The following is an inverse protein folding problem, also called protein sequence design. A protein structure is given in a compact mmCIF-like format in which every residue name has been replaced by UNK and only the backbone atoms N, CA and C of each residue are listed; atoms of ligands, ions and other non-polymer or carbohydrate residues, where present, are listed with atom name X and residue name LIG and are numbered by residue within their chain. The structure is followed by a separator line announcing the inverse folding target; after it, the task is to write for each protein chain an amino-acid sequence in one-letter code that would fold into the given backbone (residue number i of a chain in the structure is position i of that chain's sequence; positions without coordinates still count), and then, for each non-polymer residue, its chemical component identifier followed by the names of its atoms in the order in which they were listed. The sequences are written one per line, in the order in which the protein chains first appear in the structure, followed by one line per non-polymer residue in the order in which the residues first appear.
data_IF_559959308325
#
_entry.id   IF_559959308325
#
_cell.length_a   1.000
_cell.length_b   1.000
_cell.length_c   1.000
_cell.angle_alpha   90.00
_cell.angle_beta   90.00
_cell.angle_gamma   90.00
#
_symmetry.space_group_name_H-M   'P 1'
#
loop_
_entity.id
_entity.type
_entity.pdbx_description
1 polymer ?
#
# COMPACT_ATOMS: atom_id res chain seq x y z
N UNK A 1 39.99 -41.09 7.05
CA UNK A 1 39.05 -40.61 5.80
C UNK A 1 38.30 -39.46 5.91
N UNK A 2 38.08 -38.30 5.80
CA UNK A 2 37.15 -37.11 5.93
C UNK A 2 36.12 -36.75 4.80
N UNK A 3 34.91 -37.32 5.45
CA UNK A 3 34.29 -37.39 4.06
C UNK A 3 33.65 -35.58 4.13
N UNK A 4 33.85 -34.99 3.46
CA UNK A 4 33.49 -33.22 3.72
C UNK A 4 31.69 -33.77 3.05
N UNK A 5 30.86 -33.09 3.93
CA UNK A 5 29.55 -32.82 3.65
C UNK A 5 29.62 -31.45 3.04
N UNK A 6 29.24 -31.75 1.39
CA UNK A 6 28.77 -30.25 0.70
C UNK A 6 27.10 -30.12 1.41
N UNK A 7 27.09 -29.14 1.78
CA UNK A 7 26.04 -28.74 2.00
C UNK A 7 25.46 -27.43 0.91
N UNK A 8 24.37 -27.80 0.01
CA UNK A 8 23.91 -27.83 -0.90
C UNK A 8 23.20 -26.63 -0.21
N UNK A 9 23.77 -25.37 -0.40
CA UNK A 9 22.46 -24.08 -0.02
C UNK A 9 21.77 -23.75 -1.21
N UNK A 10 20.25 -24.60 -0.85
CA UNK A 10 19.31 -24.03 -1.75
C UNK A 10 18.96 -23.04 -1.64
N UNK A 11 19.21 -21.77 -2.39
CA UNK A 11 19.27 -20.32 -2.62
C UNK A 11 17.54 -20.30 -2.94
N UNK A 12 16.79 -20.33 -1.73
CA UNK A 12 15.31 -19.60 -1.87
C UNK A 12 15.25 -18.57 -2.39
N UNK A 13 15.17 -18.34 -3.84
CA UNK A 13 14.99 -17.36 -4.49
C UNK A 13 13.63 -16.40 -3.89
N UNK A 14 14.38 -15.28 -2.92
CA UNK A 14 13.30 -14.68 -2.32
C UNK A 14 12.51 -13.97 -3.28
N UNK A 15 11.15 -13.71 -2.85
CA UNK A 15 10.10 -12.97 -4.38
C UNK A 15 10.79 -11.99 -3.98
N UNK A 16 11.43 -11.28 -5.02
CA UNK A 16 12.05 -10.51 -5.74
C UNK A 16 11.38 -9.25 -5.46
N UNK A 17 11.76 -8.55 -4.04
CA UNK A 17 11.07 -7.27 -3.87
C UNK A 17 11.53 -5.92 -4.60
N UNK A 18 10.60 -5.19 -4.99
CA UNK A 18 10.84 -3.87 -5.77
C UNK A 18 11.80 -3.39 -4.79
N UNK A 19 12.84 -3.17 -5.55
CA UNK A 19 13.93 -2.26 -4.93
C UNK A 19 13.62 -0.91 -5.50
N UNK A 20 13.99 0.20 -4.51
CA UNK A 20 14.29 1.65 -4.93
C UNK A 20 15.09 1.70 -6.31
N UNK A 21 14.53 2.13 -7.23
CA UNK A 21 15.11 3.44 -8.73
C UNK A 21 14.67 1.82 -9.30
N UNK A 22 14.71 0.69 -9.41
CA UNK A 22 13.85 -0.53 -10.52
C UNK A 22 12.80 -0.38 -10.71
N UNK A 23 12.89 0.30 -12.35
CA UNK A 23 11.83 0.57 -13.39
C UNK A 23 11.26 -0.94 -13.44
N UNK A 24 9.91 -1.46 -14.46
CA UNK A 24 9.27 -2.32 -14.46
C UNK A 24 8.18 -1.98 -15.54
N UNK A 25 7.68 -2.54 -16.61
CA UNK A 25 6.72 -2.26 -17.36
C UNK A 25 5.63 -3.77 -16.53
N UNK A 26 4.47 -3.13 -16.17
CA UNK A 26 3.48 -4.13 -15.04
C UNK A 26 2.60 -4.41 -16.25
N UNK A 27 2.21 -3.32 -16.57
CA UNK A 27 1.16 -3.51 -17.90
C UNK A 27 1.67 -3.19 -19.02
N UNK A 28 0.72 -3.32 -20.37
CA UNK A 28 0.74 -3.14 -21.78
C UNK A 28 0.99 -1.37 -21.88
N UNK A 29 2.86 -0.39 -21.96
CA UNK A 29 2.28 0.49 -21.59
C UNK A 29 2.37 1.61 -20.33
N UNK A 30 2.35 0.46 -19.23
CA UNK A 30 2.09 1.14 -18.00
C UNK A 30 3.55 0.70 -17.23
N UNK A 31 4.64 1.50 -16.94
CA UNK A 31 5.97 1.37 -16.07
C UNK A 31 5.56 1.75 -14.83
N UNK A 32 6.63 1.15 -13.47
CA UNK A 32 6.53 1.91 -12.47
C UNK A 32 7.62 0.95 -11.81
N UNK A 33 8.00 2.32 -10.78
CA UNK A 33 9.27 2.43 -10.07
C UNK A 33 8.91 2.98 -8.60
N UNK A 34 9.17 2.15 -7.77
CA UNK A 34 9.51 2.98 -6.50
C UNK A 34 10.63 4.12 -6.73
N UNK A 35 10.40 5.34 -6.58
CA UNK A 35 10.94 6.56 -5.99
C UNK A 35 12.11 6.87 -5.39
N UNK A 36 11.26 6.72 -3.97
CA UNK A 36 11.53 6.81 -2.53
C UNK A 36 11.13 5.81 -1.63
N UNK A 37 11.40 5.52 -0.45
CA UNK A 37 11.08 4.71 0.76
C UNK A 37 11.28 5.16 1.87
N UNK A 38 10.64 5.59 2.89
CA UNK A 38 11.02 6.02 4.50
C UNK A 38 9.84 5.38 5.11
N UNK A 39 10.27 5.19 6.70
CA UNK A 39 9.51 4.84 7.59
C UNK A 39 7.99 3.86 7.03
N UNK A 40 8.22 2.66 6.54
CA UNK A 40 7.13 1.59 6.13
C UNK A 40 6.67 2.52 4.96
N UNK A 41 7.10 3.76 4.25
CA UNK A 41 5.70 3.91 3.09
C UNK A 41 7.15 3.66 1.91
N UNK A 42 6.39 3.89 0.67
CA UNK A 42 6.88 3.56 -0.37
C UNK A 42 6.20 4.51 -1.17
N UNK A 43 6.66 5.61 -2.06
CA UNK A 43 6.45 6.40 -3.29
C UNK A 43 6.81 5.79 -4.58
N UNK A 44 5.55 5.68 -5.08
CA UNK A 44 5.53 4.52 -6.52
C UNK A 44 5.30 5.92 -7.51
N UNK A 45 5.82 5.89 -8.69
CA UNK A 45 6.06 6.64 -9.93
C UNK A 45 5.31 6.18 -11.16
N UNK A 46 4.35 6.24 -11.10
CA UNK A 46 3.57 5.29 -12.59
C UNK A 46 3.18 6.18 -13.61
N UNK A 47 4.27 5.51 -15.00
CA UNK A 47 4.20 6.36 -16.27
C UNK A 47 2.93 5.53 -16.98
N UNK A 48 2.43 6.21 -18.20
CA UNK A 48 1.67 5.45 -18.49
C UNK A 48 1.84 6.50 -19.96
N UNK A 49 0.79 5.93 -21.00
CA UNK A 49 0.77 7.08 -22.06
C UNK A 49 -0.20 8.46 -22.01
N UNK A 50 -0.94 8.59 -20.41
CA UNK A 50 -1.78 9.61 -20.43
C UNK A 50 -0.81 10.61 -19.27
N UNK A 51 0.70 9.98 -19.01
CA UNK A 51 1.62 10.80 -18.22
C UNK A 51 1.55 10.42 -17.09
N UNK A 52 2.43 10.70 -16.22
CA UNK A 52 3.21 10.18 -14.95
C UNK A 52 2.14 10.28 -13.39
N UNK A 53 1.81 9.91 -12.86
CA UNK A 53 1.11 9.37 -11.72
C UNK A 53 1.59 9.33 -10.41
N UNK A 54 1.73 9.97 -9.36
CA UNK A 54 2.66 9.87 -7.87
C UNK A 54 2.14 9.30 -6.81
N UNK A 55 1.91 8.18 -5.98
CA UNK A 55 1.31 7.66 -4.95
C UNK A 55 1.99 7.49 -3.96
N UNK A 56 1.76 7.62 -2.50
CA UNK A 56 2.64 6.73 -1.75
C UNK A 56 2.18 5.53 -0.95
N UNK A 57 2.32 4.52 -0.63
CA UNK A 57 1.89 3.67 -0.23
C UNK A 57 2.48 3.14 1.10
N UNK A 58 1.55 2.68 2.20
CA UNK A 58 1.80 1.97 3.83
C UNK A 58 1.58 1.16 3.89
N UNK A 59 2.03 -0.35 4.24
CA UNK A 59 1.20 -1.68 4.35
C UNK A 59 0.97 -1.26 5.80
N UNK A 60 -0.24 -2.05 6.10
CA UNK A 60 -0.28 -2.20 7.88
C UNK A 60 0.81 -3.17 8.38
N UNK A 61 0.74 -3.08 9.54
CA UNK A 61 2.10 -3.61 10.24
C UNK A 61 2.39 -4.85 10.24
N UNK A 62 3.51 -5.79 10.06
CA UNK A 62 3.63 -6.78 9.55
C UNK A 62 3.18 -7.74 8.53
N UNK A 63 2.81 -6.66 7.53
CA UNK A 63 2.13 -7.16 6.33
C UNK A 63 3.19 -6.74 5.10
N UNK A 64 3.39 -7.61 3.87
CA UNK A 64 4.13 -7.51 2.61
C UNK A 64 3.28 -5.81 2.15
N UNK A 65 4.41 -5.29 1.01
CA UNK A 65 3.98 -4.32 0.53
C UNK A 65 3.21 -4.48 -0.69
N UNK A 66 2.46 -3.93 -1.17
CA UNK A 66 1.02 -4.03 -2.11
C UNK A 66 2.35 -4.30 -3.73
N UNK A 67 2.29 -4.97 -4.26
CA UNK A 67 2.80 -4.75 -5.54
C UNK A 67 2.10 -4.82 -7.08
N UNK A 68 2.27 -4.00 -7.99
CA UNK A 68 1.30 -3.57 -8.79
C UNK A 68 0.70 -5.33 -9.53
N UNK A 69 0.08 -5.69 -9.66
CA UNK A 69 -0.82 -7.04 -10.65
C UNK A 69 -1.17 -6.44 -11.96
N UNK A 70 -0.37 -5.64 -12.64
CA UNK A 70 -0.66 -5.66 -13.99
C UNK A 70 -1.82 -4.97 -14.70
N UNK A 71 -3.09 -4.77 -13.88
CA UNK A 71 -4.40 -4.86 -14.15
C UNK A 71 -4.71 -2.83 -13.99
N UNK A 72 -4.40 -2.34 -14.76
CA UNK A 72 -4.71 -0.76 -14.92
C UNK A 72 -4.32 -0.22 -14.07
N UNK A 73 -2.88 -0.39 -13.11
CA UNK A 73 -2.10 0.45 -12.17
C UNK A 73 -2.48 -0.23 -10.91
N UNK A 74 -3.72 -0.86 -10.96
CA UNK A 74 -4.16 -1.54 -9.52
C UNK A 74 -3.40 -2.21 -8.48
N UNK A 75 -3.25 -1.62 -7.24
CA UNK A 75 -2.36 -2.28 -6.55
C UNK A 75 -3.58 -2.85 -5.28
N UNK A 76 -5.22 -2.63 -5.75
CA UNK A 76 -5.57 -3.15 -4.93
C UNK A 76 -6.13 -4.60 -4.64
N UNK A 77 -5.34 -5.85 -5.43
CA UNK A 77 -5.47 -6.92 -5.40
C UNK A 77 -4.48 -8.00 -5.14
N UNK A 78 -3.51 -7.12 -4.12
CA UNK A 78 -2.63 -7.94 -3.76
C UNK A 78 -2.46 -8.38 -2.07
N UNK A 79 -4.05 -9.00 -1.70
CA UNK A 79 -4.04 -9.75 -0.47
C UNK A 79 -3.73 -8.79 0.21
N UNK A 80 -3.21 -7.34 0.56
CA UNK A 80 -2.34 -6.65 1.67
C UNK A 80 -3.30 -5.35 1.97
N UNK A 81 -3.40 -5.16 2.98
CA UNK A 81 -4.11 -3.86 3.54
C UNK A 81 -2.97 -2.55 3.67
N UNK A 82 -3.23 -1.51 2.85
CA UNK A 82 -2.22 -0.58 2.47
C UNK A 82 -3.25 0.88 2.38
N UNK A 83 -2.47 1.75 3.16
CA UNK A 83 -3.14 3.45 3.50
C UNK A 83 -2.47 3.67 1.53
N UNK A 84 -2.99 4.35 0.64
CA UNK A 84 -2.64 5.13 -0.47
C UNK A 84 -3.33 6.76 -0.46
N UNK A 85 -1.84 7.29 -0.51
CA UNK A 85 -1.71 8.67 -0.51
C UNK A 85 -1.26 9.30 -1.84
N UNK A 86 -2.44 10.02 -2.30
CA UNK A 86 -1.77 10.97 -3.50
C UNK A 86 -2.37 12.44 -3.83
N UNK A 87 -1.78 12.79 -4.52
CA UNK A 87 -2.47 14.23 -5.17
C UNK A 87 -3.53 14.70 -6.13
N UNK A 88 -4.60 15.64 -5.70
CA UNK A 88 -5.40 15.74 -7.11
C UNK A 88 -4.86 17.03 -7.48
N UNK A 89 -4.77 17.16 -8.99
CA UNK A 89 -4.77 18.54 -9.46
C UNK A 89 -5.83 19.35 -9.42
N UNK A 90 -7.12 18.64 -9.81
CA UNK A 90 -7.80 19.52 -9.77
C UNK A 90 -8.50 20.22 -8.46
N UNK A 91 -7.82 19.64 -7.68
CA UNK A 91 -8.71 19.99 -6.36
C UNK A 91 -7.17 20.69 -4.81
N UNK A 92 -6.42 20.70 -5.88
CA UNK A 92 -5.04 21.32 -4.85
C UNK A 92 -5.01 20.73 -3.48
N UNK A 93 -4.76 19.23 -3.29
CA UNK A 93 -5.14 18.79 -2.24
C UNK A 93 -4.76 17.64 -2.08
N UNK A 94 -4.00 16.61 -0.89
CA UNK A 94 -4.32 15.36 -0.89
C UNK A 94 -5.43 14.53 -0.56
N UNK A 95 -5.28 13.23 -0.98
CA UNK A 95 -6.37 12.71 -0.13
C UNK A 95 -5.57 10.96 0.08
N UNK A 96 -6.14 10.49 0.81
CA UNK A 96 -5.92 9.25 1.59
C UNK A 96 -7.08 8.12 1.54
N UNK A 97 -6.82 7.17 0.79
CA UNK A 97 -7.84 5.86 0.63
C UNK A 97 -7.07 4.71 1.48
N UNK A 98 -8.09 4.12 1.91
CA UNK A 98 -7.65 3.43 3.13
C UNK A 98 -8.26 1.44 2.22
N UNK A 99 -7.32 0.86 1.88
CA UNK A 99 -7.60 -0.31 0.95
C UNK A 99 -7.19 -1.50 1.92
N UNK A 100 -7.84 -2.29 1.79
CA UNK A 100 -8.21 -3.93 2.39
C UNK A 100 -8.45 -4.99 1.58
N UNK A 101 -8.05 -5.97 1.73
CA UNK A 101 -8.48 -7.35 1.04
C UNK A 101 -9.22 -7.20 0.62
N UNK A 102 -10.52 -7.34 0.95
CA UNK A 102 -11.53 -7.36 0.24
C UNK A 102 -11.77 -5.59 -0.51
N UNK A 103 -12.54 -5.78 -1.56
CA UNK A 103 -13.33 -4.54 -2.83
C UNK A 103 -14.55 -4.50 -1.98
N UNK A 104 -14.95 -3.40 -1.21
CA UNK A 104 -15.90 -2.83 -0.69
C UNK A 104 -16.57 -3.41 0.64
N UNK A 105 -16.13 -3.15 1.65
CA UNK A 105 -16.51 -3.49 2.64
C UNK A 105 -16.95 -2.30 3.82
N UNK A 106 -17.76 -2.22 4.75
CA UNK A 106 -18.04 -1.28 5.96
C UNK A 106 -16.56 -1.34 6.58
N UNK A 107 -15.41 -0.21 7.00
CA UNK A 107 -14.82 0.30 7.47
C UNK A 107 -15.20 0.43 8.89
N UNK A 108 -14.43 0.31 10.13
CA UNK A 108 -14.57 0.91 11.23
C UNK A 108 -13.48 1.13 11.57
N UNK A 109 -12.92 2.61 12.24
CA UNK A 109 -11.97 2.80 12.16
C UNK A 109 -11.84 3.45 13.73
N UNK A 110 -10.14 3.36 14.33
CA UNK A 110 -9.91 3.85 15.50
C UNK A 110 -8.39 4.31 15.76
N UNK A 111 -7.93 5.23 16.16
CA UNK A 111 -6.99 5.31 17.24
C UNK A 111 -6.55 4.45 17.64
N UNK A 112 -5.38 3.93 17.88
CA UNK A 112 -5.03 2.52 18.15
C UNK A 112 -5.74 3.07 20.53
N UNK A 113 -6.37 2.22 20.80
CA UNK A 113 -6.76 2.62 21.99
C UNK A 113 -7.82 3.55 22.46
N UNK A 114 -8.59 3.79 21.26
CA UNK A 114 -9.73 4.52 21.37
C UNK A 114 -11.00 3.64 21.02
N UNK A 115 -12.18 3.86 21.31
CA UNK A 115 -13.49 3.05 20.96
C UNK A 115 -13.41 3.21 19.37
N UNK A 116 -14.04 2.54 18.97
CA UNK A 116 -14.48 2.25 17.25
C UNK A 116 -15.95 3.33 16.91
N UNK A 117 -15.57 4.43 17.14
CA UNK A 117 -17.03 5.80 16.88
C UNK A 117 -17.22 5.99 15.21
N UNK A 118 -16.24 5.89 14.14
CA UNK A 118 -16.02 6.16 12.92
C UNK A 118 -16.37 5.43 12.28
N UNK A 119 -17.68 5.61 10.97
CA UNK A 119 -17.41 4.40 9.99
C UNK A 119 -17.04 4.74 8.59
N UNK A 120 -16.27 6.36 9.41
CA UNK A 120 -14.90 6.66 7.91
C UNK A 120 -14.34 6.83 8.87
N UNK A 121 -12.85 6.49 8.03
CA UNK A 121 -11.80 6.67 8.75
C UNK A 121 -10.93 8.08 9.29
N UNK A 122 -10.22 8.61 10.02
CA UNK A 122 -9.81 9.61 10.41
C UNK A 122 -9.19 10.34 9.57
N UNK A 123 -9.45 11.30 9.18
CA UNK A 123 -8.66 12.13 8.20
C UNK A 123 -6.93 12.47 8.41
N UNK A 124 -6.46 11.48 7.98
CA UNK A 124 -5.14 11.11 8.34
C UNK A 124 -4.21 12.39 7.95
N UNK A 125 -4.97 14.04 8.28
CA UNK A 125 -3.96 15.48 8.74
C UNK A 125 -4.40 15.11 10.18
N UNK A 126 -5.11 14.31 10.47
CA UNK A 126 -6.17 15.08 12.26
C UNK A 126 -5.09 13.73 13.39
N UNK A 127 -4.62 12.76 12.53
CA UNK A 127 -3.99 11.98 13.46
C UNK A 127 -2.51 11.58 12.92
N UNK A 128 -1.70 12.24 12.70
CA UNK A 128 -0.30 12.24 12.08
C UNK A 128 0.26 11.58 13.77
N UNK A 129 1.05 10.56 13.14
CA UNK A 129 2.13 9.29 14.23
C UNK A 129 1.55 8.88 15.20
N UNK A 130 0.25 8.78 14.54
CA UNK A 130 -0.66 7.39 15.71
C UNK A 130 -0.95 6.33 14.84
N UNK A 131 -1.03 5.18 15.52
CA UNK A 131 -1.40 3.97 14.80
C UNK A 131 -3.03 3.85 14.81
N UNK A 132 -3.36 3.75 13.61
CA UNK A 132 -4.51 3.25 13.04
C UNK A 132 -5.16 1.78 13.36
N UNK A 133 -6.38 1.45 13.87
CA UNK A 133 -6.66 0.24 13.74
C UNK A 133 -7.86 0.30 12.67
N UNK A 134 -8.17 -0.75 11.84
CA UNK A 134 -8.72 -0.91 10.37
C UNK A 134 -9.29 -1.56 10.46
N UNK A 135 -10.79 -1.77 10.46
CA UNK A 135 -11.57 -3.35 11.32
C UNK A 135 -12.37 -3.05 9.31
N UNK A 136 -12.22 -4.14 8.32
CA UNK A 136 -12.82 -4.22 7.07
C UNK A 136 -13.64 -5.74 7.72
N UNK A 137 -15.12 -4.82 7.49
CA UNK A 137 -16.31 -5.99 7.31
C UNK A 137 -16.63 -6.39 6.12
N UNK A 138 -16.16 -7.12 5.11
CA UNK A 138 -16.75 -7.74 3.98
C UNK A 138 -18.03 -8.72 3.71
N UNK A 139 -19.03 -8.83 3.09
CA UNK A 139 -20.10 -9.71 2.92
C UNK A 139 -20.14 -10.05 1.86
N UNK A 140 -19.79 -10.81 1.35
CA UNK A 140 -19.56 -11.89 -0.14
C UNK A 140 -20.97 -11.19 -1.29
N UNK A 141 -20.28 -10.76 -2.30
CA UNK A 141 -21.02 -10.95 -3.71
C UNK A 141 -21.22 -11.32 -4.52
N UNK A 142 -21.20 -12.29 -5.61
CA UNK A 142 -22.11 -13.29 -5.25
C UNK A 142 -21.02 -14.54 -5.14
N UNK A 143 -20.82 -15.02 -4.09
CA UNK A 143 -19.64 -16.44 -3.75
C UNK A 143 -18.11 -16.05 -3.80
N UNK A 144 -17.42 -15.33 -3.40
CA UNK A 144 -15.80 -15.71 -3.29
C UNK A 144 -15.07 -16.14 -2.13
N UNK A 145 -16.18 -16.44 -1.44
CA UNK A 145 -15.18 -16.32 0.28
C UNK A 145 -16.70 -17.03 1.27
N UNK A 146 -16.97 -18.00 1.31
CA UNK A 146 -17.91 -18.12 2.03
C UNK A 146 -17.97 -18.10 3.55
N UNK A 147 -18.91 -16.87 3.99
CA UNK A 147 -18.70 -16.16 5.46
C UNK A 147 -18.73 -14.89 5.79
N UNK A 148 -18.91 -14.14 6.48
CA UNK A 148 -18.69 -12.88 7.18
C UNK A 148 -17.17 -13.27 7.12
N UNK A 149 -16.47 -12.23 6.47
CA UNK A 149 -14.76 -11.96 6.82
C UNK A 149 -14.78 -10.46 7.40
N UNK A 150 -14.11 -10.42 8.34
CA UNK A 150 -13.70 -9.55 9.19
C UNK A 150 -12.13 -9.55 9.21
N UNK A 151 -11.59 -8.25 8.30
CA UNK A 151 -9.98 -8.08 8.40
C UNK A 151 -9.83 -6.83 9.67
N UNK A 152 -8.51 -7.53 10.50
CA UNK A 152 -7.99 -6.04 10.92
C UNK A 152 -6.39 -5.93 10.67
N UNK A 153 -6.22 -4.40 10.52
CA UNK A 153 -5.02 -3.98 9.68
C UNK A 153 -4.55 -3.13 11.41
N UNK A 154 -3.40 -2.25 11.22
CA UNK A 154 -2.94 -1.41 11.54
C UNK A 154 -2.03 -0.63 10.89
N UNK A 155 -2.04 0.74 11.10
CA UNK A 155 -1.49 1.28 10.57
C UNK A 155 -0.81 2.52 10.78
N UNK A 156 0.51 2.21 11.70
CA UNK A 156 1.24 3.80 12.23
C UNK A 156 1.65 4.59 10.84
N UNK A 157 1.21 5.22 11.59
CA UNK A 157 1.10 6.52 10.56
C UNK A 157 2.70 7.59 10.39
N UNK A 158 3.59 7.41 10.95
CA UNK A 158 4.76 7.66 11.01
C UNK A 158 5.55 8.26 9.83
N UNK A 159 5.87 9.05 9.19
CA UNK A 159 6.31 9.27 8.11
C UNK A 159 4.96 10.12 6.99
N UNK A 160 4.09 10.20 7.10
CA UNK A 160 3.19 10.74 6.43
C UNK A 160 3.36 12.15 5.63
N UNK A 161 4.20 13.21 6.44
CA UNK A 161 4.72 14.49 5.84
C UNK A 161 5.25 14.55 5.16
N UNK A 162 6.40 13.20 5.54
CA UNK A 162 7.25 12.95 4.45
C UNK A 162 6.26 12.60 2.61
N UNK A 163 5.66 11.25 3.60
CA UNK A 163 5.20 10.29 2.12
C UNK A 163 4.57 11.36 1.18
N UNK A 164 3.96 12.56 1.82
CA UNK A 164 3.26 13.74 0.89
C UNK A 164 3.73 14.57 0.61
N UNK A 165 5.08 14.90 0.36
CA UNK A 165 6.27 15.62 0.31
C UNK A 165 6.80 15.44 -0.88
N UNK A 166 6.77 13.82 -0.57
CA UNK A 166 7.86 13.25 -1.65
C UNK A 166 6.81 12.87 -3.08
N UNK A 167 6.08 12.63 -2.53
CA UNK A 167 4.69 12.51 -3.66
C UNK A 167 4.61 14.07 -4.38
N UNK A 168 4.52 15.05 -4.20
CA UNK A 168 4.71 16.17 -4.52
C UNK A 168 5.85 16.68 -5.38
N UNK A 169 7.20 16.37 -5.09
CA UNK A 169 8.84 16.24 -5.43
C UNK A 169 8.36 15.49 -7.11
N UNK A 170 7.81 14.00 -6.77
CA UNK A 170 7.76 13.04 -7.78
C UNK A 170 6.77 13.65 -8.95
N UNK A 171 6.11 14.52 -8.36
CA UNK A 171 4.97 14.97 -9.42
C UNK A 171 5.72 16.15 -10.36
N UNK A 172 6.49 16.73 -9.58
CA UNK A 172 7.34 18.10 -9.87
C UNK A 172 8.79 17.99 -11.14
N UNK A 173 9.20 16.42 -10.64
CA UNK A 173 9.78 16.21 -11.60
C UNK A 173 9.73 15.10 -12.51
N UNK A 174 8.26 15.05 -13.33
CA UNK A 174 8.07 14.67 -14.51
C UNK A 174 7.63 15.30 -15.09
#
# INVERSE_FOLDING_TARGET
MIAAVVALALSFAQPQAWAVGTEREVDEGVYMKIVAAEQGWRVWRIETRGGVDCRAYKSAEGRRHPVPVGVRSMMARTGTPFLEVFWSEPLNKFYSEWHTVHYRGSGKYRVLGARFWEDHGPDPESVTEQVIEVVAESWEYPNALVGYAEERARFDLAGIHWAKDAVRSCREAG
#
